data_IF_416192435667
#
_entry.id   IF_416192435667
#
_cell.length_a   1.000
_cell.length_b   1.000
_cell.length_c   1.000
_cell.angle_alpha   90.00
_cell.angle_beta   90.00
_cell.angle_gamma   90.00
#
_symmetry.space_group_name_H-M   'P 1'
#
loop_
_entity.id
_entity.type
_entity.pdbx_description
1 polymer ?
#
# COMPACT_ATOMS: atom_id res chain seq x y z
N UNK A 1 7.48 17.42 8.83
CA UNK A 1 7.57 15.85 8.71
C UNK A 1 7.02 15.24 9.92
N UNK A 2 6.19 14.20 9.59
CA UNK A 2 5.91 13.04 10.63
C UNK A 2 6.91 12.00 10.90
N UNK A 3 7.74 11.53 11.81
CA UNK A 3 8.11 10.29 12.24
C UNK A 3 7.69 9.01 11.67
N UNK A 4 7.84 8.09 11.15
CA UNK A 4 7.41 6.78 10.49
C UNK A 4 8.04 5.73 11.50
N UNK A 5 7.08 5.55 12.56
CA UNK A 5 7.23 4.13 13.65
C UNK A 5 6.99 3.11 13.60
N UNK A 6 6.55 2.82 11.66
CA UNK A 6 6.51 1.67 11.58
C UNK A 6 7.34 0.78 10.70
N UNK A 7 7.45 -0.46 10.75
CA UNK A 7 8.54 -1.18 10.34
C UNK A 7 7.44 -1.63 8.45
N UNK A 8 8.03 -1.17 7.66
CA UNK A 8 7.39 -1.38 6.27
C UNK A 8 7.68 -2.16 4.67
N UNK A 9 6.78 -2.87 4.74
CA UNK A 9 7.58 -3.93 2.93
C UNK A 9 6.85 -3.08 2.14
N UNK A 10 7.71 -2.99 1.26
CA UNK A 10 7.25 -2.32 -0.31
C UNK A 10 7.27 -3.91 -1.50
N UNK A 11 6.22 -4.44 -1.99
CA UNK A 11 6.33 -5.16 -2.70
C UNK A 11 5.96 -4.88 -4.16
N UNK A 12 7.20 -5.29 -5.01
CA UNK A 12 7.09 -4.44 -5.83
C UNK A 12 7.80 -3.34 -5.87
N UNK A 13 9.04 -3.20 -5.01
CA UNK A 13 9.68 -1.76 -4.93
C UNK A 13 10.17 -1.49 -6.31
N UNK A 14 11.09 -2.45 -7.42
CA UNK A 14 11.69 -2.11 -8.42
C UNK A 14 10.90 -1.67 -9.53
N UNK A 15 9.28 -1.71 -9.60
CA UNK A 15 8.41 -1.17 -10.65
C UNK A 15 8.01 0.25 -9.85
N UNK A 16 7.40 0.45 -11.33
CA UNK A 16 7.03 2.49 -11.11
C UNK A 16 6.15 2.54 -10.25
N UNK A 17 5.18 1.92 -9.58
CA UNK A 17 4.42 2.34 -8.62
C UNK A 17 5.33 2.33 -7.03
N UNK A 18 6.22 1.51 -7.07
CA UNK A 18 6.61 0.88 -5.76
C UNK A 18 7.60 1.81 -5.75
N UNK A 19 8.72 2.78 -6.58
CA UNK A 19 9.55 3.69 -6.79
C UNK A 19 8.71 5.12 -5.99
N UNK A 20 7.72 5.48 -6.93
CA UNK A 20 6.59 6.62 -6.25
C UNK A 20 6.52 6.47 -4.99
N UNK A 21 5.98 5.44 -4.25
CA UNK A 21 5.83 4.95 -2.87
C UNK A 21 7.15 5.32 -2.19
N UNK A 22 7.97 5.16 -2.51
CA UNK A 22 9.20 5.38 -1.55
C UNK A 22 9.75 7.06 -2.10
N UNK A 23 9.47 7.64 -2.72
CA UNK A 23 9.67 8.51 -2.96
C UNK A 23 8.57 9.76 -2.20
N UNK A 24 7.63 9.23 -2.27
CA UNK A 24 6.58 9.91 -1.13
C UNK A 24 6.70 9.53 0.23
N UNK A 25 7.21 8.79 0.81
CA UNK A 25 7.98 7.86 1.46
C UNK A 25 8.94 8.86 2.41
N UNK A 26 9.71 9.68 1.40
CA UNK A 26 10.77 10.16 1.57
C UNK A 26 10.67 11.69 1.57
N UNK A 27 9.11 12.32 1.06
CA UNK A 27 9.26 13.36 1.46
C UNK A 27 7.89 13.89 2.24
N UNK A 28 7.69 13.26 2.88
CA UNK A 28 6.62 12.77 4.12
C UNK A 28 6.80 12.42 5.44
N UNK A 29 7.72 11.58 5.15
CA UNK A 29 8.39 11.05 6.72
C UNK A 29 9.71 11.70 6.67
N UNK A 30 10.48 12.12 7.99
CA UNK A 30 11.45 12.74 8.42
C UNK A 30 12.19 11.11 9.50
N UNK A 31 13.73 11.23 9.33
CA UNK A 31 13.93 10.33 10.05
C UNK A 31 14.51 8.65 9.72
N UNK A 32 15.53 8.15 10.52
CA UNK A 32 15.59 6.96 9.84
C UNK A 32 14.13 5.61 9.87
N UNK A 33 13.86 5.39 8.28
CA UNK A 33 12.66 4.29 7.89
C UNK A 33 13.39 2.77 8.18
N UNK A 34 12.29 2.18 8.96
CA UNK A 34 12.75 0.42 8.54
C UNK A 34 11.91 0.04 7.83
N UNK A 35 12.42 -0.23 6.23
CA UNK A 35 12.32 -0.28 5.51
C UNK A 35 12.70 -1.85 4.53
N UNK A 36 11.50 -2.75 3.96
CA UNK A 36 11.77 -3.64 3.47
C UNK A 36 11.71 -3.95 2.07
N UNK A 37 12.22 -4.09 1.08
CA UNK A 37 12.30 -3.94 -0.27
C UNK A 37 12.11 -5.36 -1.13
N UNK A 38 10.84 -5.68 -1.43
CA UNK A 38 10.75 -6.93 -2.17
C UNK A 38 10.41 -6.99 -3.10
N UNK A 39 10.88 -8.12 -3.84
CA UNK A 39 10.66 -7.92 -5.65
C UNK A 39 10.44 -9.67 -5.89
N UNK A 40 10.61 -9.70 -7.33
CA UNK A 40 11.05 -11.05 -7.67
C UNK A 40 12.88 -11.84 -7.03
N UNK A 41 12.77 -13.13 -7.44
CA UNK A 41 14.41 -13.17 -7.36
C UNK A 41 15.07 -12.45 -8.45
N UNK A 42 14.88 -12.27 -9.12
CA UNK A 42 15.80 -11.77 -10.62
C UNK A 42 16.03 -10.25 -10.12
N UNK A 43 15.28 -9.54 -9.15
CA UNK A 43 15.95 -7.91 -8.69
C UNK A 43 16.66 -8.35 -7.36
N UNK A 44 16.75 -9.76 -6.41
CA UNK A 44 17.71 -9.67 -5.60
C UNK A 44 18.73 -8.76 -5.31
N UNK A 45 18.98 -8.48 -4.26
CA UNK A 45 20.59 -7.53 -4.18
C UNK A 45 20.71 -6.39 -4.45
N UNK A 46 19.78 -5.99 -5.62
CA UNK A 46 19.88 -4.42 -5.95
C UNK A 46 19.64 -3.53 -4.67
N UNK A 47 19.94 -2.66 -5.10
CA UNK A 47 20.44 -1.40 -3.81
C UNK A 47 19.01 -0.40 -4.68
N UNK A 48 18.52 0.14 -3.69
CA UNK A 48 17.40 1.74 -4.03
C UNK A 48 17.55 2.31 -2.79
N UNK A 49 17.55 3.52 -3.14
CA UNK A 49 17.93 4.70 -2.13
C UNK A 49 16.70 5.45 -1.83
N UNK A 50 16.39 5.64 -0.51
CA UNK A 50 15.22 6.19 0.25
C UNK A 50 15.53 7.29 1.08
N UNK A 51 15.76 8.58 0.63
CA UNK A 51 16.43 9.63 1.76
C UNK A 51 17.97 9.19 1.50
N UNK A 52 18.90 9.63 2.37
CA UNK A 52 19.60 9.04 2.67
C UNK A 52 20.38 8.07 3.05
N UNK A 53 19.29 6.88 3.05
CA UNK A 53 19.77 5.49 3.05
C UNK A 53 19.38 4.78 1.70
N UNK A 54 20.22 3.39 1.84
CA UNK A 54 20.27 2.38 0.77
C UNK A 54 19.90 0.85 1.62
N UNK A 55 18.98 0.72 0.50
CA UNK A 55 18.20 -0.54 0.55
C UNK A 55 18.36 -1.78 0.13
N UNK A 56 18.73 -2.60 0.67
CA UNK A 56 18.92 -4.16 -0.88
C UNK A 56 17.43 -4.61 -0.28
N UNK A 57 17.12 -4.60 -2.03
CA UNK A 57 16.03 -5.74 -2.45
C UNK A 57 16.23 -6.74 -2.37
N UNK A 58 15.13 -8.21 -1.06
CA UNK A 58 14.74 -9.39 -0.65
C UNK A 58 14.42 -9.80 -1.97
N UNK A 59 14.26 -11.18 -2.15
CA UNK A 59 13.08 -12.17 -2.60
C UNK A 59 12.11 -12.51 -1.64
N UNK A 60 10.66 -11.85 -2.57
CA UNK A 60 9.58 -11.92 -1.78
C UNK A 60 9.25 -13.18 -1.60
N UNK A 61 9.25 -14.58 -2.09
CA UNK A 61 9.28 -15.50 -1.83
C UNK A 61 9.78 -15.90 -0.57
N UNK A 62 10.36 -15.95 -0.16
CA UNK A 62 11.04 -15.82 1.34
C UNK A 62 10.81 -15.20 2.16
N UNK A 63 10.29 -13.94 1.73
CA UNK A 63 10.30 -13.17 3.18
C UNK A 63 9.13 -13.56 4.01
N UNK A 64 9.74 -13.23 5.60
CA UNK A 64 8.28 -13.44 6.76
C UNK A 64 7.88 -11.87 7.19
N UNK A 65 6.69 -11.89 6.51
CA UNK A 65 5.89 -10.74 6.96
C UNK A 65 5.89 -10.35 8.51
N UNK A 66 5.69 -11.54 9.32
CA UNK A 66 5.93 -11.39 10.92
C UNK A 66 6.92 -9.96 11.24
N UNK A 67 8.09 -9.68 10.42
CA UNK A 67 9.52 -8.65 10.33
C UNK A 67 8.31 -7.13 10.38
N UNK A 68 7.04 -7.00 9.80
CA UNK A 68 6.39 -5.75 9.75
C UNK A 68 5.32 -5.91 10.03
N UNK A 69 5.21 -4.07 10.09
CA UNK A 69 3.68 -3.76 10.49
C UNK A 69 2.45 -3.98 9.84
N UNK A 70 3.45 -2.86 8.39
CA UNK A 70 2.41 -2.53 6.88
C UNK A 70 3.19 -3.14 5.54
N UNK A 71 2.65 -3.45 5.05
CA UNK A 71 3.43 -4.05 3.28
C UNK A 71 2.36 -2.83 1.81
N UNK A 72 2.94 -2.75 1.76
CA UNK A 72 2.41 -1.65 0.57
C UNK A 72 2.42 -2.89 -0.70
N UNK A 73 1.45 -2.93 -1.27
CA UNK A 73 1.80 -4.20 -2.62
C UNK A 73 1.26 -3.64 -3.87
N UNK A 74 2.33 -3.17 -4.85
CA UNK A 74 2.32 -2.86 -6.38
C UNK A 74 2.76 -3.57 -7.20
N UNK A 75 2.88 -5.55 -7.16
CA UNK A 75 3.25 -5.93 -8.11
C UNK A 75 1.92 -7.31 -8.90
N UNK A 76 1.15 -6.07 -8.86
CA UNK A 76 0.06 -7.12 -9.97
C UNK A 76 -0.89 -8.38 -9.02
N UNK A 77 -2.05 -8.37 -9.44
CA UNK A 77 -3.29 -9.29 -8.36
C UNK A 77 -2.78 -10.53 -8.85
N UNK A 78 -1.47 -11.45 -9.39
CA UNK A 78 -1.27 -12.42 -9.42
C UNK A 78 -0.76 -12.69 -8.13
N UNK A 79 0.26 -11.41 -7.55
CA UNK A 79 1.40 -11.76 -6.43
C UNK A 79 0.43 -10.87 -5.07
N UNK A 80 -0.42 -9.83 -5.30
CA UNK A 80 -1.55 -9.79 -4.59
C UNK A 80 -2.64 -10.84 -3.66
N UNK A 81 -2.69 -11.46 -5.01
CA UNK A 81 -3.56 -12.80 -4.49
C UNK A 81 -2.69 -14.15 -3.71
N UNK A 82 -1.55 -14.37 -3.93
CA UNK A 82 -1.02 -14.96 -3.28
C UNK A 82 0.06 -14.28 -1.96
N UNK A 83 0.29 -13.66 -2.18
CA UNK A 83 0.72 -12.90 -0.54
C UNK A 83 0.78 -12.15 -0.01
N UNK A 84 -0.10 -11.54 -0.26
CA UNK A 84 -1.16 -10.74 0.70
C UNK A 84 -2.42 -11.76 2.04
N UNK A 85 -2.60 -12.78 1.60
CA UNK A 85 -3.06 -13.38 2.82
C UNK A 85 -2.78 -13.85 3.66
N UNK A 86 -1.05 -14.25 2.96
CA UNK A 86 0.18 -15.26 3.64
C UNK A 86 0.39 -13.68 4.73
N UNK A 87 0.45 -12.12 4.30
CA UNK A 87 0.86 -11.38 4.58
C UNK A 87 0.35 -10.81 5.90
N UNK A 88 -1.10 -10.95 5.76
CA UNK A 88 -2.44 -11.03 6.98
C UNK A 88 -2.23 -11.62 7.78
N UNK A 89 -2.10 -12.92 7.85
CA UNK A 89 -1.98 -14.58 8.37
C UNK A 89 -0.82 -13.91 9.24
N UNK A 90 0.14 -13.42 9.03
CA UNK A 90 1.70 -13.06 9.55
C UNK A 90 1.74 -12.18 10.89
N UNK A 91 0.40 -11.45 10.63
CA UNK A 91 0.12 -10.26 11.28
C UNK A 91 0.46 -9.14 10.72
N UNK A 92 0.75 -8.90 9.76
CA UNK A 92 0.84 -7.91 8.60
C UNK A 92 -0.47 -7.48 8.44
N UNK A 93 -0.70 -5.87 8.45
CA UNK A 93 -1.23 -4.93 7.37
C UNK A 93 -0.89 -4.77 6.03
N UNK A 94 -1.96 -4.77 5.31
CA UNK A 94 -1.75 -4.72 3.89
C UNK A 94 -2.54 -3.99 3.17
N UNK A 95 -1.50 -3.06 2.31
CA UNK A 95 -2.43 -1.74 1.47
C UNK A 95 -1.88 -2.39 -0.17
N UNK A 96 -3.37 -2.77 -0.65
CA UNK A 96 -3.19 -3.23 -1.56
C UNK A 96 -3.30 -2.36 -2.98
N UNK A 97 -2.51 -2.38 -3.81
CA UNK A 97 -2.76 -1.24 -5.26
C UNK A 97 -3.09 -1.96 -6.48
N UNK A 98 -3.12 -2.99 -6.70
CA UNK A 98 -3.26 -4.03 -7.19
C UNK A 98 -5.34 -3.95 -7.61
N UNK A 99 -5.61 -4.52 -8.56
CA UNK A 99 -6.99 -4.88 -8.89
C UNK A 99 -7.52 -5.93 -7.95
N UNK A 100 -7.33 -7.01 -7.40
CA UNK A 100 -6.72 -8.37 -6.95
C UNK A 100 -8.52 -8.80 -6.45
N UNK A 101 -8.57 -7.69 -5.24
CA UNK A 101 -9.46 -7.51 -4.30
C UNK A 101 -10.78 -6.34 -4.14
N UNK A 102 -10.37 -5.64 -5.20
CA UNK A 102 -11.54 -4.50 -5.23
C UNK A 102 -12.87 -4.73 -5.55
N UNK A 103 -13.12 -6.21 -5.42
CA UNK A 103 -14.92 -6.66 -5.58
C UNK A 103 -15.00 -7.64 -4.84
N UNK A 104 -14.08 -7.53 -3.83
CA UNK A 104 -14.26 -8.65 -2.18
C UNK A 104 -15.19 -7.97 -1.48
N UNK A 105 -16.19 -8.63 -0.58
CA UNK A 105 -17.33 -7.73 0.10
C UNK A 105 -16.48 -7.61 1.43
N UNK A 106 -15.86 -8.53 1.55
CA UNK A 106 -14.96 -8.36 2.68
C UNK A 106 -14.27 -7.99 3.28
N UNK A 107 -13.29 -6.93 2.28
CA UNK A 107 -12.65 -6.31 2.19
C UNK A 107 -12.34 -4.65 2.06
N UNK A 108 -12.27 -3.93 2.92
CA UNK A 108 -12.72 -2.65 2.59
C UNK A 108 -12.01 -2.01 1.23
N UNK A 109 -12.25 -1.75 0.36
CA UNK A 109 -12.05 -0.43 -0.81
C UNK A 109 -11.99 0.82 0.12
N UNK A 110 -10.68 1.86 0.33
CA UNK A 110 -10.43 3.27 0.66
C UNK A 110 -10.15 4.19 -0.42
N UNK A 111 -10.51 4.97 -0.02
CA UNK A 111 -9.72 6.74 -0.17
C UNK A 111 -9.95 7.11 0.72
N UNK A 112 -8.59 7.65 1.83
CA UNK A 112 -8.87 8.58 3.10
C UNK A 112 -9.79 9.49 2.87
N UNK A 113 -9.43 10.55 2.01
CA UNK A 113 -10.38 11.68 1.69
C UNK A 113 -11.69 11.72 1.71
N UNK A 114 -12.49 10.31 1.09
CA UNK A 114 -13.48 10.05 1.24
C UNK A 114 -14.06 8.99 1.81
N UNK A 115 -13.58 7.35 2.42
CA UNK A 115 -14.31 6.97 3.58
C UNK A 115 -13.48 6.36 3.99
N UNK A 116 -12.34 6.98 4.88
CA UNK A 116 -11.25 6.88 5.41
C UNK A 116 -11.79 6.73 7.23
N UNK A 117 -12.81 6.96 7.28
CA UNK A 117 -13.29 6.98 8.65
C UNK A 117 -13.46 5.38 8.66
N UNK A 118 -13.83 4.50 7.96
CA UNK A 118 -13.78 3.08 7.81
C UNK A 118 -12.13 2.51 8.58
N UNK A 119 -11.71 3.13 8.63
CA UNK A 119 -9.86 2.57 8.93
C UNK A 119 -9.82 2.87 10.73
N UNK A 120 -10.82 3.74 11.04
CA UNK A 120 -10.73 3.81 12.67
C UNK A 120 -11.58 2.11 13.19
N UNK A 121 -12.11 2.27 12.99
CA UNK A 121 -13.04 0.15 12.80
C UNK A 121 -12.22 -0.88 13.02
N UNK A 122 -10.97 -0.70 12.19
CA UNK A 122 -9.85 -1.76 11.53
C UNK A 122 -8.80 -1.70 12.82
N UNK A 123 -9.28 -2.55 13.83
CA UNK A 123 -8.51 -3.18 14.81
C UNK A 123 -7.11 -4.10 14.65
N UNK A 124 -7.62 -5.44 13.95
CA UNK A 124 -6.73 -6.42 13.35
C UNK A 124 -5.86 -6.41 11.98
N UNK A 125 -4.70 -7.22 11.25
CA UNK A 125 -4.12 -7.22 10.22
C UNK A 125 -5.11 -7.71 9.17
N UNK A 126 -5.42 -6.51 8.21
CA UNK A 126 -6.25 -6.76 6.80
C UNK A 126 -5.51 -6.27 6.02
N UNK A 127 -6.57 -6.97 4.81
CA UNK A 127 -5.76 -6.18 3.55
C UNK A 127 -7.07 -5.05 3.52
N UNK A 128 -6.49 -4.33 3.24
CA UNK A 128 -6.95 -3.38 2.39
C UNK A 128 -6.50 -2.44 1.03
N UNK A 129 -8.06 -2.25 0.07
CA UNK A 129 -8.19 -2.20 -1.14
C UNK A 129 -7.67 -1.09 -1.81
N UNK A 130 -6.85 -0.77 -2.48
CA UNK A 130 -6.73 0.65 -2.85
C UNK A 130 -7.28 0.91 -4.56
N UNK A 131 -8.07 1.62 -4.72
CA UNK A 131 -9.38 2.03 -5.74
C UNK A 131 -8.43 1.60 -7.33
N UNK A 132 -8.88 1.90 -8.08
CA UNK A 132 -8.28 2.54 -9.52
C UNK A 132 -7.92 3.61 -9.39
N UNK A 133 -6.59 4.53 -10.26
CA UNK A 133 -5.79 5.68 -10.51
C UNK A 133 -6.89 6.80 -10.79
N UNK A 134 -7.79 6.19 -11.22
CA UNK A 134 -8.81 7.28 -12.48
C UNK A 134 -9.68 7.47 -11.55
N UNK A 135 -10.26 6.37 -11.14
CA UNK A 135 -11.63 6.49 -9.69
C UNK A 135 -11.19 7.03 -8.65
N UNK A 136 -10.00 7.03 -7.75
CA UNK A 136 -8.97 7.73 -7.19
C UNK A 136 -9.33 9.52 -6.88
N UNK A 137 -8.49 10.04 -8.14
CA UNK A 137 -8.75 11.01 -8.37
C UNK A 137 -10.18 11.65 -8.78
N UNK A 138 -10.94 10.86 -9.46
CA UNK A 138 -12.87 11.72 -9.78
C UNK A 138 -13.23 11.95 -8.34
N UNK A 139 -12.90 10.38 -7.48
CA UNK A 139 -13.86 10.54 -6.00
C UNK A 139 -13.39 11.81 -5.28
N UNK A 140 -12.20 11.96 -5.11
CA UNK A 140 -11.72 13.03 -4.52
C UNK A 140 -12.38 14.43 -4.71
N UNK A 141 -12.45 14.38 -5.70
CA UNK A 141 -12.89 15.70 -6.88
C UNK A 141 -14.28 15.98 -6.78
N UNK A 142 -15.18 14.62 -5.98
CA UNK A 142 -16.44 14.96 -6.19
C UNK A 142 -16.82 14.80 -4.86
N UNK A 143 -16.18 14.28 -3.96
CA UNK A 143 -16.30 14.14 -2.97
C UNK A 143 -17.00 15.31 -1.49
N UNK A 144 -16.07 16.69 -2.20
CA UNK A 144 -16.77 17.89 -1.55
C UNK A 144 -17.85 18.54 -2.21
N UNK A 145 -18.13 18.40 -3.29
CA UNK A 145 -19.16 18.56 -4.16
C UNK A 145 -20.60 17.65 -3.71
N UNK A 146 -20.37 16.46 -3.64
CA UNK A 146 -21.51 15.36 -3.20
C UNK A 146 -21.78 15.87 -1.92
N UNK A 147 -20.75 16.05 -0.90
CA UNK A 147 -21.36 16.72 0.46
C UNK A 147 -22.27 17.64 0.43
N UNK A 148 -21.58 18.46 -0.68
CA UNK A 148 -22.75 20.18 -0.45
C UNK A 148 -23.81 19.99 -1.36
N UNK A 149 -23.98 19.35 -2.65
CA UNK A 149 -25.10 19.27 -3.26
C UNK A 149 -26.11 17.95 -3.55
N UNK A 150 -25.18 16.91 -2.70
CA UNK A 150 -25.87 15.17 -2.77
C UNK A 150 -26.07 15.26 -4.68
N UNK A 151 -24.99 14.49 -5.36
CA UNK A 151 -24.51 14.35 -6.26
C UNK A 151 -25.28 12.91 -6.66
N UNK A 152 -26.46 12.95 -8.04
CA UNK A 152 -27.69 12.14 -7.72
C UNK A 152 -27.22 11.38 -9.65
N UNK A 153 -26.53 11.85 -10.14
CA UNK A 153 -25.81 11.15 -11.03
C UNK A 153 -24.56 11.48 -11.66
N UNK A 154 -23.72 10.43 -12.71
CA UNK A 154 -22.11 10.89 -13.08
C UNK A 154 -22.23 10.06 -14.49
N UNK A 155 -22.08 10.79 -15.38
CA UNK A 155 -21.86 10.40 -16.77
C UNK A 155 -20.35 10.56 -17.50
#
# INVERSE_FOLDING_TARGET
MKNLNKRIAVVGATGAVGRVFLELLENNFSGKKDLHLLASKKSEGKLISCGDQQFEVKDLSTFDFSLVDIAFFSAGAEISGEFAPKAVSQGCTVIDNSSKFRREEDIPLIIPEVNGDVLKQINDPIIISNPNCSTAQLLVALKPIHDLFEITRVD
#
